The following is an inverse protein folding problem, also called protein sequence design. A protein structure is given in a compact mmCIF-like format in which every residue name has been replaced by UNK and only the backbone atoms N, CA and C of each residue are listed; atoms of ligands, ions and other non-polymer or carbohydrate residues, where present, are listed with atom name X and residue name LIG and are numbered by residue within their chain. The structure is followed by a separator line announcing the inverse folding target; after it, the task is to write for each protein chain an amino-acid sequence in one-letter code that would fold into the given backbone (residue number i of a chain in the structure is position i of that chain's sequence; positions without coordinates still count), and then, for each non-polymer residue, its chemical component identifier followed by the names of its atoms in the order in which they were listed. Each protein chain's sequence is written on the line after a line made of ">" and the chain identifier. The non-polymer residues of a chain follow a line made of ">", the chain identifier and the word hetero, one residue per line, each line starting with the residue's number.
data_IF_818239404416
#
_entry.id   IF_818239404416
#
_cell.length_a   1.000
_cell.length_b   1.000
_cell.length_c   1.000
_cell.angle_alpha   90.00
_cell.angle_beta   90.00
_cell.angle_gamma   90.00
#
_symmetry.space_group_name_H-M   'P 1'
#
loop_
_entity.id
_entity.type
_entity.pdbx_description
1 polymer ?
#
# COMPACT_ATOMS: atom_id res chain seq x y z
N UNK A 1 -21.18 23.41 -29.11
CA UNK A 1 -19.35 24.15 -29.19
C UNK A 1 -19.10 25.07 -27.92
N UNK A 2 -18.83 24.41 -26.95
CA UNK A 2 -18.33 25.46 -25.92
C UNK A 2 -17.12 25.52 -25.73
N UNK A 3 -16.56 26.73 -26.29
CA UNK A 3 -15.13 27.10 -25.94
C UNK A 3 -14.74 27.52 -24.76
N UNK A 4 -13.87 26.91 -24.06
CA UNK A 4 -12.87 27.43 -22.72
C UNK A 4 -12.93 26.48 -21.02
N UNK A 5 -13.43 25.48 -21.17
CA UNK A 5 -12.90 24.76 -20.01
C UNK A 5 -11.50 24.48 -19.92
N UNK A 6 -11.01 25.27 -20.02
CA UNK A 6 -9.29 24.67 -20.08
C UNK A 6 -9.12 23.63 -18.69
N UNK A 7 -9.42 22.66 -19.41
CA UNK A 7 -9.79 21.61 -18.58
C UNK A 7 -7.69 21.22 -18.31
N UNK A 8 -7.79 21.28 -16.69
CA UNK A 8 -6.40 20.93 -16.31
C UNK A 8 -5.72 19.98 -16.68
N UNK A 9 -4.96 19.75 -17.69
CA UNK A 9 -4.12 18.63 -18.23
C UNK A 9 -3.38 17.83 -17.13
N UNK A 10 -4.03 17.25 -16.36
CA UNK A 10 -3.05 16.86 -14.95
C UNK A 10 -1.96 15.56 -15.65
N UNK A 11 -1.08 14.93 -14.95
CA UNK A 11 -0.12 14.50 -15.44
C UNK A 11 -0.62 13.07 -15.80
N UNK A 12 -1.42 12.69 -15.15
CA UNK A 12 -1.94 10.91 -15.49
C UNK A 12 -2.70 11.55 -16.85
N UNK A 13 -3.58 12.01 -17.25
CA UNK A 13 -4.22 12.23 -18.53
C UNK A 13 -3.90 13.21 -19.60
N UNK A 14 -2.95 13.95 -19.06
CA UNK A 14 -2.69 15.13 -20.35
C UNK A 14 -1.47 14.58 -21.65
N UNK A 15 -1.93 15.27 -22.62
CA UNK A 15 -0.82 14.80 -23.66
C UNK A 15 0.00 15.16 -23.32
N UNK A 16 0.91 14.36 -24.47
CA UNK A 16 2.41 14.00 -24.48
C UNK A 16 2.67 15.04 -25.59
N UNK A 17 3.77 15.87 -24.48
CA UNK A 17 4.16 17.19 -24.58
C UNK A 17 5.44 17.23 -24.05
N UNK A 18 6.41 18.30 -24.33
CA UNK A 18 7.23 19.16 -23.70
C UNK A 18 7.00 19.38 -22.12
N UNK A 19 6.00 20.51 -22.04
CA UNK A 19 5.64 20.30 -21.23
C UNK A 19 5.30 19.48 -19.90
N UNK A 20 4.20 18.49 -20.59
CA UNK A 20 4.44 16.91 -19.50
C UNK A 20 5.12 16.53 -19.18
N UNK A 21 6.54 16.31 -19.90
CA UNK A 21 7.53 15.20 -19.97
C UNK A 21 8.06 16.80 -18.76
N UNK A 22 8.49 17.74 -18.65
CA UNK A 22 9.08 18.12 -17.78
C UNK A 22 8.24 17.96 -16.36
N UNK A 23 6.97 18.35 -16.21
CA UNK A 23 5.77 17.79 -14.58
C UNK A 23 6.51 16.83 -14.74
N UNK A 24 6.68 15.24 -15.76
CA UNK A 24 6.53 14.08 -15.12
C UNK A 24 7.82 13.80 -14.46
N UNK A 25 8.86 14.62 -15.29
CA UNK A 25 10.72 14.26 -14.66
C UNK A 25 10.16 14.67 -13.04
N UNK A 26 9.81 16.34 -13.29
CA UNK A 26 9.68 16.95 -11.91
C UNK A 26 9.32 15.83 -10.66
N UNK A 27 7.86 15.55 -11.10
CA UNK A 27 7.03 14.80 -10.00
C UNK A 27 8.03 13.56 -9.61
N UNK A 28 8.14 12.99 -10.53
CA UNK A 28 9.22 11.64 -10.40
C UNK A 28 10.47 11.58 -9.75
N UNK A 29 11.33 12.64 -10.32
CA UNK A 29 12.29 12.86 -8.99
C UNK A 29 12.12 12.92 -7.84
N UNK A 30 11.14 14.00 -7.22
CA UNK A 30 10.35 14.57 -6.48
C UNK A 30 10.67 12.94 -5.21
N UNK A 31 9.15 12.28 -6.18
CA UNK A 31 9.52 11.29 -5.53
C UNK A 31 10.07 10.25 -5.21
N UNK A 32 11.14 9.74 -6.10
CA UNK A 32 12.27 8.98 -5.67
C UNK A 32 13.76 9.68 -4.93
N UNK A 33 13.61 11.24 -4.85
CA UNK A 33 14.56 11.29 -3.82
C UNK A 33 13.77 11.33 -2.16
N UNK A 34 12.28 11.78 -2.34
CA UNK A 34 11.79 11.20 -1.34
C UNK A 34 11.77 9.66 -0.86
N UNK A 35 11.35 8.93 -1.63
CA UNK A 35 11.47 7.14 -1.08
C UNK A 35 12.81 7.04 -0.94
N UNK A 36 14.02 7.47 -1.57
CA UNK A 36 15.22 6.65 -1.33
C UNK A 36 15.87 7.09 0.41
N UNK A 37 15.14 8.77 0.56
CA UNK A 37 16.12 9.04 1.90
C UNK A 37 15.13 8.30 2.81
N UNK A 38 13.91 8.60 3.10
CA UNK A 38 13.35 8.73 4.65
C UNK A 38 12.23 8.16 4.59
N UNK A 39 11.54 6.96 3.34
CA UNK A 39 10.02 7.29 3.73
C UNK A 39 9.76 5.51 4.17
N UNK A 40 10.94 4.64 3.76
CA UNK A 40 10.13 3.22 4.47
C UNK A 40 10.07 2.93 6.36
N UNK A 41 10.76 4.27 6.69
CA UNK A 41 10.00 4.69 8.53
C UNK A 41 8.77 4.84 8.42
N UNK A 42 8.44 5.23 7.61
CA UNK A 42 7.30 6.54 8.06
C UNK A 42 6.21 5.66 7.19
N UNK A 43 6.23 4.82 6.62
CA UNK A 43 5.35 3.44 5.71
C UNK A 43 5.36 2.04 7.00
N UNK A 44 6.48 1.79 7.29
CA UNK A 44 6.11 1.38 8.83
C UNK A 44 5.52 1.29 9.46
N UNK A 45 5.79 2.90 10.52
CA UNK A 45 5.45 3.48 10.97
C UNK A 45 3.54 3.70 11.17
N UNK A 46 3.31 4.12 10.35
CA UNK A 46 1.59 4.12 9.71
C UNK A 46 0.97 2.85 9.39
N UNK A 47 1.56 2.04 9.35
CA UNK A 47 1.16 0.41 8.81
C UNK A 47 1.06 -0.11 10.46
N UNK A 48 2.18 -0.20 11.26
CA UNK A 48 2.32 -0.28 12.79
C UNK A 48 0.83 0.32 13.47
N UNK A 49 1.16 1.18 13.52
CA UNK A 49 0.08 2.25 14.08
C UNK A 49 -1.66 1.60 13.39
N UNK A 50 -1.72 1.18 12.05
CA UNK A 50 -2.48 0.41 11.49
C UNK A 50 -3.09 -1.08 12.51
N UNK A 51 -1.99 -1.16 12.30
CA UNK A 51 -1.95 -3.04 12.82
C UNK A 51 -1.89 -2.85 14.44
N UNK A 52 -2.00 -1.98 15.01
CA UNK A 52 -2.24 -1.61 16.41
C UNK A 52 -3.84 -1.31 16.66
N UNK A 53 -4.42 -0.51 15.56
CA UNK A 53 -5.99 -0.19 15.85
C UNK A 53 -6.57 -1.45 15.15
N UNK A 54 -6.02 -2.76 14.67
CA UNK A 54 -6.68 -3.90 14.38
C UNK A 54 -6.57 -5.11 15.49
N UNK A 55 -5.46 -5.02 16.16
CA UNK A 55 -5.60 -5.72 16.96
C UNK A 55 -6.30 -5.03 18.38
N UNK A 56 -6.84 -3.92 18.42
CA UNK A 56 -7.98 -3.95 19.15
C UNK A 56 -8.99 -4.11 18.47
N UNK A 57 -9.53 -4.35 17.64
CA UNK A 57 -10.53 -5.33 16.85
C UNK A 57 -10.72 -6.60 16.89
N UNK A 58 -9.59 -7.11 17.51
CA UNK A 58 -9.44 -8.61 16.94
C UNK A 58 -10.34 -9.92 17.13
N UNK A 59 -10.69 -10.32 15.90
CA UNK A 59 -11.43 -11.45 16.01
C UNK A 59 -12.97 -11.16 15.76
N UNK A 60 -13.18 -9.31 15.22
CA UNK A 60 -14.23 -9.06 15.08
C UNK A 60 -13.93 -9.09 13.26
N UNK A 61 -15.41 -9.36 13.13
CA UNK A 61 -15.21 -9.08 11.58
C UNK A 61 -14.95 -7.38 10.94
N UNK A 62 -14.08 -7.23 10.33
CA UNK A 62 -13.71 -6.06 9.68
C UNK A 62 -13.95 -5.94 8.25
N UNK A 63 -14.51 -4.50 7.93
CA UNK A 63 -14.43 -4.53 6.20
C UNK A 63 -13.08 -3.62 5.92
N UNK A 64 -12.22 -4.85 5.51
CA UNK A 64 -10.62 -3.85 5.39
C UNK A 64 -10.33 -3.32 4.16
N UNK A 65 -11.51 -3.33 3.09
CA UNK A 65 -11.07 -2.08 1.94
C UNK A 65 -11.17 -0.44 2.47
N UNK A 66 -12.03 -0.41 3.77
CA UNK A 66 -11.70 0.93 4.20
C UNK A 66 -10.50 1.42 4.98
N UNK A 67 -9.91 0.55 5.38
CA UNK A 67 -8.46 0.75 6.18
C UNK A 67 -7.57 0.68 5.72
N UNK A 68 -7.38 0.00 4.58
CA UNK A 68 -6.42 -0.13 3.54
C UNK A 68 -6.52 1.40 2.58
N UNK A 69 -7.96 1.75 2.49
CA UNK A 69 -7.97 2.88 2.02
C UNK A 69 -7.68 3.90 2.48
N UNK A 70 -7.71 4.35 3.87
CA UNK A 70 -7.01 5.09 4.74
C UNK A 70 -5.95 5.14 5.18
N UNK A 71 -5.20 4.14 4.92
CA UNK A 71 -3.72 3.75 5.49
C UNK A 71 -3.06 4.08 4.29
N UNK A 72 -3.24 3.83 2.90
CA UNK A 72 -2.76 4.72 1.73
C UNK A 72 -2.65 6.06 1.65
N UNK A 73 -3.73 6.38 1.91
CA UNK A 73 -4.54 8.11 1.88
C UNK A 73 -3.46 8.76 2.76
N UNK A 74 -3.61 8.21 3.81
CA UNK A 74 -2.46 9.06 5.27
C UNK A 74 -0.55 8.76 4.48
N UNK A 75 -0.23 7.61 4.09
CA UNK A 75 0.81 7.46 3.30
C UNK A 75 0.85 8.72 2.55
N UNK A 76 0.22 8.50 1.14
CA UNK A 76 0.52 9.43 0.03
C UNK A 76 0.33 11.22 0.95
N UNK A 77 -0.71 11.39 1.64
CA UNK A 77 -0.65 12.88 2.19
C UNK A 77 0.46 13.04 3.13
N UNK A 78 1.25 11.97 3.34
CA UNK A 78 2.35 12.36 4.06
C UNK A 78 3.46 12.55 3.58
N UNK A 79 3.40 12.43 2.23
CA UNK A 79 4.77 12.33 1.61
C UNK A 79 4.55 13.69 0.18
N UNK A 80 3.28 13.99 0.66
CA UNK A 80 3.11 15.15 -0.64
C UNK A 80 2.78 16.10 0.70
N UNK A 81 2.59 16.45 1.85
CA UNK A 81 2.09 17.40 2.76
C UNK A 81 3.53 17.54 3.80
N UNK A 82 3.98 16.76 4.58
CA UNK A 82 4.96 16.83 5.19
C UNK A 82 4.99 16.82 6.94
N UNK A 83 4.90 16.07 7.65
CA UNK A 83 4.20 16.39 8.89
C UNK A 83 4.64 15.33 10.07
N UNK A 84 5.83 14.82 10.31
CA UNK A 84 6.92 15.13 11.60
C UNK A 84 7.53 14.04 11.81
N UNK A 85 8.97 14.53 13.04
CA UNK A 85 10.26 13.94 12.64
C UNK A 85 10.52 13.38 13.72
N UNK A 86 11.49 12.00 13.24
CA UNK A 86 12.72 11.53 14.04
C UNK A 86 13.16 10.23 13.51
N UNK A 87 14.53 9.93 13.46
CA UNK A 87 15.46 9.06 12.97
C UNK A 87 15.24 7.51 14.03
N UNK A 88 15.45 6.23 13.87
CA UNK A 88 16.66 5.64 13.15
C UNK A 88 16.42 3.75 12.93
N UNK A 89 17.07 3.62 11.71
CA UNK A 89 17.98 2.17 11.35
C UNK A 89 16.93 1.05 11.39
N UNK A 90 17.46 -0.20 10.75
CA UNK A 90 18.46 0.03 9.46
C UNK A 90 18.24 -0.46 8.18
N UNK A 91 19.24 -0.55 7.24
CA UNK A 91 19.36 -0.31 5.61
C UNK A 91 18.89 -1.72 5.89
N UNK A 92 17.75 -2.24 4.97
CA UNK A 92 18.34 -3.24 3.84
C UNK A 92 16.94 -4.16 3.27
N UNK A 93 15.84 -3.73 3.10
CA UNK A 93 15.09 -3.87 2.33
C UNK A 93 15.03 -3.86 0.49
N UNK A 94 16.38 -4.81 0.71
CA UNK A 94 16.17 -4.60 -0.88
C UNK A 94 15.09 -5.82 -1.40
N UNK A 95 13.93 -5.30 -2.50
CA UNK A 95 13.22 -5.60 -2.99
C UNK A 95 13.95 -7.14 -4.08
N UNK A 96 13.42 -8.18 -3.74
CA UNK A 96 13.95 -9.32 -4.45
C UNK A 96 13.89 -8.48 -5.82
N UNK A 97 14.77 -8.94 -6.58
CA UNK A 97 14.83 -8.16 -7.96
C UNK A 97 13.67 -8.99 -8.68
N UNK A 98 12.59 -7.90 -9.66
CA UNK A 98 11.30 -8.88 -9.81
C UNK A 98 11.82 -9.69 -10.94
N UNK A 99 11.43 -11.23 -10.30
CA UNK A 99 11.49 -12.39 -11.47
C UNK A 99 10.76 -11.91 -12.35
N UNK A 100 11.17 -11.47 -13.62
CA UNK A 100 10.57 -11.24 -14.75
C UNK A 100 9.86 -11.89 -15.27
N UNK A 101 8.86 -12.10 -14.86
CA UNK A 101 6.82 -12.50 -15.48
C UNK A 101 6.77 -11.02 -16.45
N UNK A 102 7.51 -11.49 -17.85
CA UNK A 102 6.70 -10.12 -18.59
C UNK A 102 5.12 -9.34 -18.70
N UNK A 103 4.66 -10.34 -18.49
CA UNK A 103 2.61 -10.62 -17.93
C UNK A 103 2.55 -9.67 -17.78
N UNK A 104 3.10 -8.93 -16.23
CA UNK A 104 2.40 -8.41 -15.30
C UNK A 104 2.72 -6.86 -15.39
N UNK A 105 1.99 -5.59 -16.31
CA UNK A 105 2.39 -4.35 -16.09
C UNK A 105 1.47 -3.53 -15.71
N UNK A 106 1.31 -4.15 -13.99
CA UNK A 106 0.20 -3.47 -13.38
C UNK A 106 0.54 -1.96 -13.27
N UNK A 107 1.67 -1.42 -13.54
CA UNK A 107 2.07 -0.02 -13.31
C UNK A 107 2.13 0.65 -14.35
N UNK A 108 1.73 0.08 -15.83
CA UNK A 108 2.19 0.24 -17.17
C UNK A 108 3.88 -0.14 -17.10
N UNK A 109 3.88 0.51 -18.66
CA UNK A 109 4.76 0.98 -19.02
C UNK A 109 5.46 1.97 -19.65
N UNK A 110 6.87 2.26 -20.11
CA UNK A 110 7.44 3.48 -21.14
C UNK A 110 7.18 4.77 -19.94
N UNK A 111 6.97 5.95 -21.40
CA UNK A 111 6.76 6.80 -20.42
C UNK A 111 5.41 7.58 -20.01
N UNK A 112 4.26 6.08 -19.76
CA UNK A 112 3.37 6.55 -18.97
C UNK A 112 3.21 5.55 -17.73
N UNK A 113 4.43 5.36 -17.51
CA UNK A 113 4.26 4.28 -15.48
C UNK A 113 4.07 4.89 -15.39
N UNK A 114 3.33 4.44 -13.80
CA UNK A 114 3.02 5.16 -13.08
C UNK A 114 3.77 5.25 -12.19
N UNK A 115 3.93 6.69 -11.76
CA UNK A 115 4.44 7.39 -10.93
C UNK A 115 4.63 7.05 -9.03
N UNK A 116 3.54 6.15 -8.76
CA UNK A 116 3.73 5.75 -7.77
C UNK A 116 4.45 4.47 -7.47
N UNK A 117 4.66 3.81 -8.63
CA UNK A 117 5.01 2.32 -8.43
C UNK A 117 6.24 2.18 -7.66
N UNK A 118 6.83 2.87 -7.01
CA UNK A 118 8.17 2.49 -6.48
C UNK A 118 7.42 2.75 -4.90
N UNK A 119 6.59 3.42 -4.36
CA UNK A 119 5.69 3.86 -3.68
C UNK A 119 4.78 2.72 -3.25
N UNK A 120 3.66 1.86 -4.51
CA UNK A 120 3.42 0.90 -3.74
C UNK A 120 3.66 -0.17 -4.05
N UNK A 121 4.67 -0.11 -4.36
CA UNK A 121 5.79 -1.67 -4.19
C UNK A 121 6.14 -1.28 -2.65
N UNK A 122 6.57 -0.58 -2.25
CA UNK A 122 7.42 -0.48 -0.77
C UNK A 122 5.90 -0.68 0.24
N UNK A 123 4.80 0.42 0.15
CA UNK A 123 3.44 0.01 0.94
C UNK A 123 3.13 -1.17 0.96
N UNK A 124 3.10 -1.50 -0.09
CA UNK A 124 2.20 -3.46 -0.85
C UNK A 124 3.32 -4.11 0.15
N UNK A 125 4.53 -4.08 0.45
CA UNK A 125 5.60 -4.81 0.39
C UNK A 125 5.22 -4.66 1.86
N UNK A 126 5.64 -3.73 3.09
CA UNK A 126 5.46 -3.80 4.27
C UNK A 126 4.41 -3.64 5.02
N UNK A 127 3.18 -3.24 4.31
CA UNK A 127 2.00 -3.58 4.73
C UNK A 127 1.72 -4.81 4.94
N UNK A 128 1.33 -5.63 3.64
CA UNK A 128 1.45 -7.14 3.67
C UNK A 128 2.17 -7.90 4.29
N UNK A 129 3.49 -7.57 4.44
CA UNK A 129 4.76 -8.46 5.73
C UNK A 129 4.07 -7.89 7.13
N UNK A 130 4.17 -7.16 7.56
CA UNK A 130 3.64 -7.19 8.69
C UNK A 130 2.33 -7.10 8.91
N UNK A 131 1.31 -7.07 7.96
CA UNK A 131 -0.27 -7.90 8.57
C UNK A 131 0.36 -9.27 8.68
N UNK A 132 0.61 -10.25 7.78
CA UNK A 132 1.02 -11.26 7.91
C UNK A 132 2.03 -12.36 8.73
N UNK A 133 2.72 -11.26 9.55
CA UNK A 133 3.45 -11.50 10.50
C UNK A 133 2.72 -11.47 11.98
N UNK A 134 1.96 -10.11 11.74
CA UNK A 134 1.11 -10.05 13.11
C UNK A 134 -0.12 -10.90 13.46
N UNK A 135 -0.83 -11.18 12.57
CA UNK A 135 -2.34 -11.31 11.73
C UNK A 135 -2.33 -13.02 11.47
N UNK A 136 -3.42 -13.65 11.37
CA UNK A 136 -3.59 -14.66 10.66
C UNK A 136 -5.39 -14.04 10.28
N UNK A 137 -5.08 -14.59 9.00
CA UNK A 137 -6.72 -14.06 8.18
C UNK A 137 -7.37 -14.93 8.22
N UNK A 138 -8.41 -14.47 8.44
CA UNK A 138 -10.20 -15.55 8.59
C UNK A 138 -11.05 -15.06 8.34
N UNK A 139 -11.81 -16.27 7.29
CA UNK A 139 -13.42 -15.58 7.03
C UNK A 139 -14.01 -15.23 8.37
N UNK A 140 -15.17 -14.31 7.91
CA UNK A 140 -16.24 -13.99 9.22
C UNK A 140 -16.78 -15.60 9.42
N UNK A 141 -16.90 -15.99 10.68
CA UNK A 141 -17.44 -16.75 11.50
C UNK A 141 -19.27 -17.44 10.65
N UNK A 142 -19.68 -16.56 9.86
CA UNK A 142 -21.02 -17.06 9.47
C UNK A 142 -20.67 -16.39 7.60
N UNK A 143 -21.05 -16.88 6.89
CA UNK A 143 -20.87 -16.48 5.68
C UNK A 143 -20.31 -17.10 4.55
N UNK A 144 -20.25 -16.85 3.39
CA UNK A 144 -19.70 -17.51 2.52
C UNK A 144 -18.13 -16.53 2.32
N UNK A 145 -16.97 -17.35 1.28
CA UNK A 145 -16.12 -16.39 1.37
C UNK A 145 -15.89 -15.67 0.03
N UNK A 146 -15.20 -14.67 0.01
CA UNK A 146 -15.54 -13.49 -0.70
C UNK A 146 -15.27 -13.90 -2.43
N UNK A 147 -16.38 -13.27 -2.73
CA UNK A 147 -16.25 -13.22 -4.56
C UNK A 147 -15.12 -12.87 -5.45
N UNK A 148 -14.43 -13.69 -6.06
CA UNK A 148 -13.31 -13.52 -6.27
C UNK A 148 -13.47 -12.68 -8.31
N UNK A 149 -14.91 -12.18 -8.10
CA UNK A 149 -15.30 -11.64 -9.80
C UNK A 149 -14.71 -9.99 -9.28
N UNK A 150 -14.46 -9.15 -10.05
CA UNK A 150 -14.96 -7.87 -9.66
C UNK A 150 -15.97 -7.38 -9.95
N UNK A 151 -16.09 -6.07 -9.05
CA UNK A 151 -17.22 -5.47 -9.45
C UNK A 151 -17.60 -4.90 -10.59
N UNK A 152 -19.09 -5.63 -10.87
CA UNK A 152 -19.31 -5.26 -12.52
C UNK A 152 -19.70 -3.37 -12.04
N UNK A 153 -19.86 -2.55 -11.57
CA UNK A 153 -19.88 -1.63 -11.63
C UNK A 153 -18.77 -0.58 -11.88
N UNK A 154 -17.23 -1.47 -11.54
CA UNK A 154 -15.82 -0.79 -12.58
C UNK A 154 -16.10 0.04 -13.42
N UNK A 155 -15.49 1.38 -12.79
CA UNK A 155 -15.20 2.42 -13.98
C UNK A 155 -13.26 2.65 -13.89
N UNK A 156 -12.72 3.77 -13.41
CA UNK A 156 -11.15 3.61 -13.68
C UNK A 156 -10.72 2.77 -12.60
N UNK A 157 -11.61 2.15 -12.18
CA UNK A 157 -10.43 1.23 -10.30
C UNK A 157 -11.05 0.17 -10.60
N UNK A 158 -10.10 -0.84 -10.49
CA UNK A 158 -10.66 -2.40 -10.63
C UNK A 158 -11.38 -2.32 -8.64
N UNK A 159 -12.12 -2.84 -8.82
CA UNK A 159 -12.57 -3.02 -7.52
C UNK A 159 -13.29 -4.71 -7.03
N UNK A 160 -12.87 -5.27 -5.75
CA UNK A 160 -13.28 -6.27 -5.11
C UNK A 160 -15.32 -5.64 -4.52
N UNK A 161 -15.49 -6.74 -4.73
CA UNK A 161 -16.97 -6.49 -4.07
C UNK A 161 -16.87 -6.43 -2.40
N UNK A 162 -17.38 -5.70 -1.78
CA UNK A 162 -17.36 -5.32 -0.62
C UNK A 162 -17.24 -6.82 0.51
N UNK A 163 -16.89 -6.95 1.15
CA UNK A 163 -16.46 -8.03 2.13
C UNK A 163 -15.64 -7.99 3.59
N UNK A 164 -15.94 -8.74 3.91
CA UNK A 164 -15.51 -9.08 5.80
C UNK A 164 -14.11 -9.64 6.11
N UNK A 165 -12.89 -9.48 6.88
CA UNK A 165 -12.10 -10.64 6.95
C UNK A 165 -12.06 -10.12 8.67
N UNK A 166 -12.07 -11.82 9.39
CA UNK A 166 -11.69 -11.43 10.89
C UNK A 166 -9.54 -11.42 10.75
N UNK A 167 -9.68 -10.70 11.64
CA UNK A 167 -7.76 -10.36 12.12
C UNK A 167 -7.65 -11.10 13.21
N UNK A 168 -7.12 -12.13 13.47
CA UNK A 168 -6.64 -12.50 14.86
C UNK A 168 -4.94 -12.45 14.86
N UNK A 169 -4.75 -11.69 15.87
CA UNK A 169 -3.09 -11.92 16.22
C UNK A 169 -2.82 -13.17 16.17
N UNK A 170 -1.45 -13.72 16.19
CA UNK A 170 -0.88 -14.27 15.81
C UNK A 170 0.44 -14.24 17.44
N UNK A 171 0.03 -15.20 18.39
CA UNK A 171 0.57 -14.64 19.30
C UNK A 171 2.25 -14.90 19.26
N UNK A 172 3.47 -13.52 19.55
CA UNK A 172 4.54 -13.55 19.71
C UNK A 172 4.64 -14.63 20.39
N UNK A 173 5.43 -15.87 20.04
CA UNK A 173 6.00 -16.36 21.41
C UNK A 173 7.02 -15.87 21.88
N UNK A 174 6.86 -14.81 23.29
CA UNK A 174 7.67 -14.64 23.97
C UNK A 174 7.33 -15.74 25.27
N UNK A 175 8.67 -16.42 24.88
CA UNK A 175 8.97 -16.89 25.78
C UNK A 175 8.06 -18.58 26.16
N UNK A 176 8.20 -19.60 25.16
CA UNK A 176 7.84 -20.81 25.61
C UNK A 176 8.48 -22.19 24.74
N UNK A 177 10.22 -21.98 24.68
CA UNK A 177 10.54 -23.01 24.52
C UNK A 177 12.04 -23.43 25.24
N UNK A 178 12.07 -22.56 26.62
CA UNK A 178 12.89 -22.73 27.43
C UNK A 178 12.52 -23.74 28.35
N UNK A 179 11.05 -24.02 28.44
CA UNK A 179 10.27 -24.89 29.33
C UNK A 179 10.57 -26.35 29.41
N UNK A 180 10.32 -26.78 27.91
CA UNK A 180 10.88 -28.52 27.05
C UNK A 180 11.95 -29.17 27.69
N UNK A 181 13.05 -28.79 27.73
CA UNK A 181 13.96 -29.45 27.49
C UNK A 181 14.57 -29.67 28.99
N UNK A 182 14.07 -29.09 30.12
CA UNK A 182 14.44 -29.90 31.46
C UNK A 182 13.28 -30.66 31.99
N UNK A 183 13.48 -32.12 31.44
CA UNK A 183 13.01 -32.83 32.45
C UNK A 183 13.82 -34.46 31.57
#
# INVERSE_FOLDING_TARGET
>A
MVPGLLLCRDISLGDYSLLWKAHKKLTRSALLLGTRSSMEPWVDQLTQEFCERMRVQAGAPVTIQKEFSLLTCSIICYLTFGNKVKALLPSHIRFLEPGANPSALAFGCGARVCLGESLARLELFVVLLRLLQAFTLLPPPVGALPSLQPDPYCGVNLKVQPFQVRLQPRGVEAGAWESASAQ
#
